data_IF_780190898703
#
_entry.id   IF_780190898703
#
_cell.length_a   1.000
_cell.length_b   1.000
_cell.length_c   1.000
_cell.angle_alpha   90.00
_cell.angle_beta   90.00
_cell.angle_gamma   90.00
#
_symmetry.space_group_name_H-M   'P 1'
#
loop_
_entity.id
_entity.type
_entity.pdbx_description
1 polymer ?
#
# COMPACT_ATOMS: atom_id res chain seq x y z
N UNK A 1 12.56 -15.97 -5.89
CA UNK A 1 11.68 -14.45 -5.65
C UNK A 1 10.23 -14.58 -5.88
N UNK A 2 9.81 -15.37 -6.90
CA UNK A 2 8.12 -15.70 -7.12
C UNK A 2 8.00 -16.90 -6.54
N UNK A 3 6.48 -16.67 -5.37
CA UNK A 3 5.95 -17.73 -5.31
C UNK A 3 4.61 -17.64 -5.90
N UNK A 4 4.04 -18.71 -6.52
CA UNK A 4 2.76 -18.91 -6.46
C UNK A 4 1.77 -18.60 -5.76
N UNK A 5 0.57 -18.61 -6.82
CA UNK A 5 -0.70 -17.92 -6.13
C UNK A 5 -1.18 -19.63 -5.45
N UNK A 6 -1.18 -19.15 -4.03
CA UNK A 6 -1.96 -20.32 -3.09
C UNK A 6 -3.19 -20.34 -2.43
N UNK A 7 -3.84 -21.11 -2.84
CA UNK A 7 -5.33 -21.96 -2.52
C UNK A 7 -5.57 -22.13 -0.88
N UNK A 8 -4.01 -22.54 -0.25
CA UNK A 8 -4.00 -22.51 1.12
C UNK A 8 -4.81 -20.98 2.09
N UNK A 9 -4.34 -19.89 1.39
CA UNK A 9 -4.61 -18.86 2.34
C UNK A 9 -6.13 -18.22 1.98
N UNK A 10 -6.52 -18.94 1.09
CA UNK A 10 -8.00 -18.06 0.61
C UNK A 10 -9.24 -19.14 0.71
N UNK A 11 -9.24 -19.09 2.06
CA UNK A 11 -9.88 -20.36 3.00
C UNK A 11 -10.80 -19.23 4.05
N UNK A 12 -12.04 -19.75 4.44
CA UNK A 12 -12.99 -19.45 5.30
C UNK A 12 -14.24 -20.15 5.48
N UNK A 13 -15.19 -19.29 6.60
CA UNK A 13 -16.66 -20.13 6.57
C UNK A 13 -17.33 -20.01 5.65
N UNK A 14 -17.73 -21.00 5.18
CA UNK A 14 -19.07 -20.73 4.25
C UNK A 14 -20.28 -21.05 5.08
N UNK A 15 -21.32 -20.26 4.14
CA UNK A 15 -22.59 -19.99 4.72
C UNK A 15 -23.54 -20.58 4.34
N UNK A 16 -23.01 -21.62 3.69
CA UNK A 16 -23.75 -23.16 3.00
C UNK A 16 -25.22 -23.39 3.31
N UNK A 17 -26.27 -23.26 2.55
CA UNK A 17 -27.86 -23.69 3.22
C UNK A 17 -28.19 -22.18 3.76
N UNK A 18 -27.86 -20.92 3.48
CA UNK A 18 -28.55 -19.65 3.55
C UNK A 18 -29.07 -19.02 2.74
N UNK A 19 -30.05 -18.21 2.96
CA UNK A 19 -30.96 -17.83 1.71
C UNK A 19 -30.11 -16.74 1.33
N UNK A 20 -29.97 -16.55 -0.36
CA UNK A 20 -29.64 -15.62 -0.70
C UNK A 20 -27.86 -15.84 -1.34
N UNK A 21 -27.59 -14.61 -1.74
CA UNK A 21 -25.57 -14.34 -1.98
C UNK A 21 -24.76 -14.44 -0.45
N UNK A 22 -24.47 -15.41 -0.72
CA UNK A 22 -23.34 -16.05 0.55
C UNK A 22 -21.63 -15.66 0.27
N UNK A 23 -21.83 -15.38 -0.77
CA UNK A 23 -20.42 -15.75 -1.39
C UNK A 23 -19.53 -14.45 -0.37
N UNK A 24 -18.41 -15.27 -0.09
CA UNK A 24 -17.38 -14.75 0.18
C UNK A 24 -16.06 -14.41 -0.70
N UNK A 25 -15.28 -13.57 -0.22
CA UNK A 25 -13.82 -13.41 -1.37
C UNK A 25 -13.21 -14.33 -1.67
N UNK A 26 -13.11 -15.55 -1.02
CA UNK A 26 -12.52 -16.60 -1.53
C UNK A 26 -13.04 -17.70 -2.69
N UNK A 27 -14.49 -17.13 -2.65
CA UNK A 27 -15.46 -17.67 -3.52
C UNK A 27 -15.02 -17.23 -4.86
N UNK A 28 -14.66 -16.28 -4.73
CA UNK A 28 -14.25 -15.26 -6.24
C UNK A 28 -12.84 -15.38 -6.68
N UNK A 29 -12.13 -15.33 -6.04
CA UNK A 29 -10.73 -15.27 -6.23
C UNK A 29 -9.88 -16.64 -6.99
N UNK A 30 -9.58 -15.98 -8.03
CA UNK A 30 -9.04 -16.87 -8.79
C UNK A 30 -7.11 -16.48 -9.18
N UNK A 31 -6.93 -17.13 -9.70
CA UNK A 31 -4.98 -16.92 -9.94
C UNK A 31 -5.07 -15.75 -11.39
N UNK A 32 -4.03 -15.01 -11.04
CA UNK A 32 -4.18 -14.38 -12.30
C UNK A 32 -2.76 -15.29 -13.09
N UNK A 33 -3.25 -15.23 -14.63
CA UNK A 33 -2.57 -15.81 -15.54
C UNK A 33 -1.97 -14.97 -16.54
N UNK A 34 -1.66 -13.47 -16.60
CA UNK A 34 -1.57 -12.61 -17.52
C UNK A 34 -2.35 -12.62 -18.90
N UNK A 35 -3.89 -12.85 -18.30
CA UNK A 35 -4.94 -12.91 -19.31
C UNK A 35 -5.51 -11.23 -19.37
N UNK A 36 -5.94 -10.76 -20.21
CA UNK A 36 -6.73 -9.73 -20.40
C UNK A 36 -7.55 -9.59 -19.72
N UNK A 37 -7.62 -8.35 -18.52
CA UNK A 37 -8.92 -7.63 -17.40
C UNK A 37 -9.79 -7.13 -17.99
N UNK A 38 -10.68 -7.45 -17.20
CA UNK A 38 -11.98 -6.36 -17.57
C UNK A 38 -11.02 -5.16 -17.01
N UNK A 39 -11.66 -3.55 -17.34
CA UNK A 39 -10.96 -2.50 -16.81
C UNK A 39 -11.19 -2.38 -15.94
N UNK A 40 -10.03 -2.12 -14.62
CA UNK A 40 -10.16 -1.84 -12.79
C UNK A 40 -10.42 -3.25 -12.15
N UNK A 41 -9.74 -4.85 -12.61
CA UNK A 41 -10.30 -5.34 -11.75
C UNK A 41 -9.00 -5.62 -11.28
N UNK A 42 -9.48 -5.98 -9.66
CA UNK A 42 -8.17 -6.05 -8.29
C UNK A 42 -7.73 -7.41 -8.73
N UNK A 43 -6.15 -6.62 -8.87
CA UNK A 43 -5.23 -8.23 -8.68
C UNK A 43 -4.54 -8.31 -7.36
N UNK A 44 -4.34 -8.96 -6.57
CA UNK A 44 -3.85 -8.61 -5.42
C UNK A 44 -2.09 -9.19 -5.69
N UNK A 45 -1.02 -9.03 -5.15
CA UNK A 45 0.29 -9.20 -5.36
C UNK A 45 0.55 -9.07 -3.88
N UNK A 46 1.27 -10.11 -3.51
CA UNK A 46 2.42 -10.06 -2.06
C UNK A 46 3.60 -9.89 -2.73
N UNK A 47 4.52 -8.98 -1.57
CA UNK A 47 5.47 -8.98 -1.25
C UNK A 47 5.83 -9.43 -0.09
N UNK A 48 6.69 -10.24 -0.18
CA UNK A 48 6.86 -10.88 0.97
C UNK A 48 8.71 -10.52 1.11
N UNK A 49 8.69 -9.52 2.06
CA UNK A 49 10.08 -8.93 2.02
C UNK A 49 10.02 -7.73 3.94
N UNK A 50 10.86 -8.19 4.79
CA UNK A 50 11.32 -7.25 5.59
C UNK A 50 13.08 -7.13 5.62
N UNK A 51 13.35 -7.04 4.60
CA UNK A 51 14.61 -7.10 4.73
C UNK A 51 15.25 -5.22 4.99
N UNK A 52 14.47 -4.20 4.45
CA UNK A 52 14.55 -3.16 4.35
C UNK A 52 14.24 -2.43 5.33
N UNK A 53 13.32 -3.24 6.19
CA UNK A 53 12.90 -3.28 7.94
C UNK A 53 13.86 -3.16 8.53
N UNK A 54 15.16 -4.41 8.50
CA UNK A 54 16.09 -4.74 9.05
C UNK A 54 17.32 -4.45 8.79
N UNK A 55 17.21 -3.42 7.44
CA UNK A 55 18.37 -2.83 7.31
C UNK A 55 17.85 -0.92 7.53
N UNK A 56 17.07 -0.82 7.96
CA UNK A 56 16.37 0.69 9.05
C UNK A 56 16.25 0.35 10.33
N UNK A 57 16.60 -0.68 10.90
CA UNK A 57 17.06 -1.04 12.27
C UNK A 57 15.30 -1.07 12.54
N UNK A 58 14.34 -1.75 12.24
CA UNK A 58 13.31 -1.99 12.43
C UNK A 58 12.97 -3.77 13.25
N UNK A 59 11.89 -3.42 13.47
CA UNK A 59 11.42 -4.87 14.02
C UNK A 59 10.91 -5.74 12.73
N UNK A 60 11.55 -7.19 12.21
CA UNK A 60 10.99 -7.85 11.61
C UNK A 60 9.95 -8.97 11.63
N UNK A 61 9.36 -9.31 10.54
CA UNK A 61 8.30 -10.31 10.94
C UNK A 61 7.44 -9.83 10.07
N UNK A 62 7.58 -8.74 9.04
CA UNK A 62 6.41 -8.68 7.89
C UNK A 62 6.65 -8.92 6.72
N UNK A 63 7.86 -9.39 6.66
CA UNK A 63 8.08 -10.70 5.09
C UNK A 63 6.31 -12.27 5.63
N UNK A 64 6.08 -12.27 6.20
CA UNK A 64 4.78 -12.95 6.66
C UNK A 64 3.04 -12.47 6.09
N UNK A 65 3.39 -11.00 6.25
CA UNK A 65 2.24 -10.28 6.31
C UNK A 65 1.00 -10.77 5.55
N UNK A 66 1.72 -10.68 4.10
CA UNK A 66 0.88 -10.85 2.87
C UNK A 66 0.25 -12.11 2.74
N UNK A 67 0.87 -12.84 3.52
CA UNK A 67 -0.32 -14.63 3.64
C UNK A 67 -1.50 -14.25 4.76
N UNK A 68 -1.05 -13.85 5.79
CA UNK A 68 -1.89 -13.44 6.55
C UNK A 68 -3.19 -12.33 6.30
N UNK A 69 -2.48 -11.49 5.39
CA UNK A 69 -3.84 -10.69 5.20
C UNK A 69 -4.69 -11.12 4.10
N UNK A 70 -3.92 -11.84 3.13
CA UNK A 70 -4.89 -12.81 2.40
C UNK A 70 -6.02 -13.65 3.33
N UNK A 71 -5.40 -14.03 3.94
CA UNK A 71 -5.84 -14.95 5.43
C UNK A 71 -7.37 -13.92 5.82
N UNK A 72 -7.30 -12.81 6.45
CA UNK A 72 -7.76 -11.88 6.56
C UNK A 72 -8.69 -11.26 5.57
N UNK A 73 -8.03 -11.02 4.51
CA UNK A 73 -9.49 -11.01 3.87
C UNK A 73 -10.18 -11.77 2.81
N UNK A 74 -10.16 -13.13 3.07
CA UNK A 74 -10.66 -14.35 2.29
C UNK A 74 -11.89 -14.31 2.95
N UNK A 75 -12.71 -14.43 4.22
CA UNK A 75 -13.45 -14.68 4.88
C UNK A 75 -14.15 -13.39 5.10
N UNK A 76 -13.89 -12.22 4.09
CA UNK A 76 -14.92 -11.31 3.96
C UNK A 76 -15.93 -11.47 3.01
N UNK A 77 -17.71 -10.81 2.70
CA UNK A 77 -18.24 -11.04 1.81
C UNK A 77 -18.00 -10.63 0.62
N UNK A 78 -18.22 -11.24 -0.35
CA UNK A 78 -17.95 -10.87 -1.71
C UNK A 78 -19.65 -9.71 -2.19
N UNK A 79 -19.05 -9.01 -2.82
CA UNK A 79 -19.85 -8.26 -3.27
C UNK A 79 -20.26 -8.53 -4.89
N UNK A 80 -21.44 -8.75 -5.47
CA UNK A 80 -21.64 -9.57 -7.12
C UNK A 80 -20.40 -8.42 -7.89
N UNK A 81 -20.21 -7.42 -7.61
CA UNK A 81 -19.32 -6.25 -8.99
C UNK A 81 -18.14 -6.23 -8.79
N UNK A 82 -16.92 -7.44 -7.47
CA UNK A 82 -15.29 -7.57 -7.25
C UNK A 82 -15.15 -8.70 -8.47
N UNK A 83 -14.58 -8.32 -9.47
CA UNK A 83 -13.08 -9.08 -10.27
C UNK A 83 -11.85 -9.31 -9.09
N UNK A 84 -11.78 -10.18 -8.81
CA UNK A 84 -10.40 -10.28 -8.27
C UNK A 84 -9.53 -11.43 -8.46
N UNK A 85 -8.27 -11.35 -8.65
CA UNK A 85 -7.15 -12.12 -9.10
C UNK A 85 -5.85 -12.18 -8.21
N UNK A 86 -5.46 -12.75 -8.15
CA UNK A 86 -3.98 -13.06 -7.14
C UNK A 86 -2.82 -13.35 -7.59
N UNK A 87 -2.13 -12.68 -8.00
CA UNK A 87 -0.31 -12.84 -8.57
C UNK A 87 0.32 -13.96 -8.13
N UNK A 88 0.07 -14.53 -6.78
CA UNK A 88 1.35 -15.45 -5.90
C UNK A 88 1.69 -13.83 -5.20
N UNK A 89 2.99 -14.04 -4.69
CA UNK A 89 3.89 -13.55 -4.05
C UNK A 89 5.22 -13.30 -4.84
N UNK A 90 5.78 -11.68 -4.61
CA UNK A 90 6.99 -11.41 -4.75
C UNK A 90 7.89 -11.96 -3.45
N UNK A 91 8.42 -12.82 -3.01
CA UNK A 91 10.27 -12.78 -2.23
C UNK A 91 11.21 -12.26 -2.08
N UNK A 92 11.28 -11.69 -0.94
CA UNK A 92 13.14 -11.56 -0.72
C UNK A 92 14.27 -12.95 -0.18
N UNK A 93 14.38 -13.27 -1.05
CA UNK A 93 15.86 -14.16 -0.72
C UNK A 93 16.95 -13.78 -0.52
N UNK A 94 17.50 -14.20 0.34
CA UNK A 94 19.04 -14.19 0.77
C UNK A 94 19.62 -12.52 0.90
N UNK A 95 18.56 -11.41 1.29
CA UNK A 95 18.78 -10.14 1.62
C UNK A 95 19.10 -9.42 0.19
N UNK A 96 18.39 -10.04 -0.54
CA UNK A 96 18.38 -9.28 -2.18
C UNK A 96 17.19 -8.66 -2.41
N UNK A 97 16.88 -7.58 -1.61
CA UNK A 97 15.76 -6.60 -1.86
C UNK A 97 15.71 -5.70 -3.39
N UNK A 98 16.64 -5.50 -3.56
CA UNK A 98 16.91 -4.61 -4.87
C UNK A 98 16.14 -5.66 -5.76
N UNK A 99 16.54 -6.71 -6.31
CA UNK A 99 16.14 -7.92 -7.24
C UNK A 99 14.73 -8.20 -6.44
N UNK A 100 14.33 -8.42 -5.29
CA UNK A 100 12.69 -9.06 -4.99
C UNK A 100 12.15 -7.41 -5.92
N UNK A 101 12.25 -5.82 -5.29
CA UNK A 101 11.56 -4.85 -5.48
C UNK A 101 11.62 -4.86 -7.03
N UNK A 102 12.65 -5.25 -7.63
CA UNK A 102 12.75 -4.96 -9.45
C UNK A 102 11.65 -6.23 -9.89
N UNK A 103 11.44 -7.45 -9.59
CA UNK A 103 10.55 -8.55 -9.56
C UNK A 103 9.15 -8.02 -9.56
N UNK A 104 8.88 -7.30 -7.95
CA UNK A 104 7.50 -6.40 -7.90
C UNK A 104 7.03 -6.04 -9.05
N UNK A 105 8.19 -4.81 -9.28
CA UNK A 105 7.46 -4.12 -10.58
C UNK A 105 7.40 -4.67 -11.98
N UNK A 106 8.24 -5.64 -11.99
CA UNK A 106 7.71 -6.25 -13.48
C UNK A 106 6.36 -7.41 -13.35
N UNK A 107 5.87 -7.28 -12.02
CA UNK A 107 4.42 -7.97 -11.66
C UNK A 107 3.16 -6.77 -11.87
N UNK A 108 3.83 -5.79 -11.06
CA UNK A 108 2.46 -4.47 -11.46
C UNK A 108 2.67 -4.16 -12.57
N UNK A 109 3.90 -3.88 -13.26
CA UNK A 109 3.42 -3.51 -15.07
C UNK A 109 2.88 -4.27 -15.80
N UNK A 110 3.15 -6.16 -15.60
CA UNK A 110 2.46 -6.89 -16.47
C UNK A 110 0.69 -6.77 -16.08
N UNK A 111 0.00 -6.81 -14.46
CA UNK A 111 -0.85 -6.61 -14.29
C UNK A 111 -1.52 -5.26 -14.61
N UNK A 112 -1.27 -3.94 -15.03
CA UNK A 112 -1.22 -2.44 -15.47
C UNK A 112 -1.49 -3.01 -17.00
N UNK A 113 -0.48 -3.85 -17.40
CA UNK A 113 -0.45 -4.25 -19.09
C UNK A 113 -1.82 -4.80 -19.65
N UNK A 114 -2.61 -5.71 -18.84
CA UNK A 114 -3.68 -6.64 -18.63
C UNK A 114 -4.91 -5.97 -18.31
N UNK A 115 -4.72 -4.68 -17.81
CA UNK A 115 -5.58 -3.54 -17.67
C UNK A 115 -6.48 -3.84 -16.32
N UNK A 116 -5.51 -4.73 -15.49
CA UNK A 116 -5.73 -4.96 -14.09
C UNK A 116 -5.69 -3.59 -13.26
N UNK A 117 -5.82 -3.42 -12.21
CA UNK A 117 -4.86 -2.53 -10.62
C UNK A 117 -4.20 -3.34 -9.47
N UNK A 118 -3.18 -3.21 -9.26
CA UNK A 118 -2.26 -4.28 -8.79
C UNK A 118 -3.27 -3.52 -7.14
N UNK A 119 -3.00 -4.16 -6.19
CA UNK A 119 -3.11 -3.83 -4.43
C UNK A 119 -2.07 -4.97 -4.02
N UNK A 120 -0.81 -4.27 -3.80
CA UNK A 120 -0.14 -5.03 -3.06
C UNK A 120 -0.11 -5.73 -1.73
N UNK A 121 -0.16 -6.47 -0.93
CA UNK A 121 -0.23 -6.71 0.14
C UNK A 121 1.37 -6.67 0.46
N UNK A 122 1.89 -5.53 1.34
CA UNK A 122 3.62 -5.74 1.35
C UNK A 122 3.92 -6.00 2.94
N UNK A 123 5.42 -6.40 2.81
CA UNK A 123 6.04 -6.72 4.39
C UNK A 123 6.38 -4.75 4.44
N UNK A 124 7.79 -4.89 5.26
CA UNK A 124 7.70 -2.97 5.09
C UNK A 124 7.80 -2.19 4.37
N UNK A 125 7.86 -1.33 4.41
CA UNK A 125 7.51 0.36 3.18
C UNK A 125 8.19 0.18 2.19
N UNK A 126 9.51 -0.33 2.51
CA UNK A 126 10.55 -0.66 0.88
C UNK A 126 9.87 -1.31 -0.41
N UNK A 127 8.46 -2.07 -0.13
CA UNK A 127 7.44 -2.24 -1.25
C UNK A 127 7.29 -0.76 -1.91
N UNK A 128 6.63 -0.14 -1.75
CA UNK A 128 6.74 1.25 -1.73
C UNK A 128 7.51 1.69 -3.48
N UNK A 129 8.87 1.65 -3.09
CA UNK A 129 9.79 1.78 -4.46
C UNK A 129 9.69 0.74 -5.40
N UNK A 130 8.86 -0.63 -5.64
CA UNK A 130 8.72 -1.98 -6.35
C UNK A 130 7.87 -1.49 -7.01
N UNK A 131 6.50 -1.08 -6.12
CA UNK A 131 5.00 -0.62 -6.74
C UNK A 131 5.49 0.74 -7.81
N UNK A 132 6.25 1.34 -7.63
CA UNK A 132 6.14 2.70 -7.69
C UNK A 132 7.39 2.10 -9.45
N UNK A 133 8.19 1.56 -9.39
CA UNK A 133 9.18 0.90 -10.15
C UNK A 133 8.04 0.28 -11.29
N UNK A 134 6.94 -0.24 -10.77
CA UNK A 134 6.17 -1.66 -11.65
C UNK A 134 5.20 0.21 -12.66
N UNK A 135 4.87 1.01 -11.97
CA UNK A 135 3.92 2.14 -12.34
C UNK A 135 4.70 3.07 -13.15
N UNK A 136 5.88 2.93 -13.01
CA UNK A 136 6.80 3.89 -14.10
C UNK A 136 7.20 3.28 -15.10
N UNK A 137 7.60 1.80 -14.84
CA UNK A 137 8.09 1.13 -16.36
C UNK A 137 6.49 1.02 -17.43
N UNK A 138 5.30 0.98 -16.62
CA UNK A 138 3.79 1.01 -17.78
C UNK A 138 3.72 2.29 -17.65
N UNK A 139 3.60 3.76 -17.24
CA UNK A 139 3.64 4.93 -17.76
C UNK A 139 4.72 5.35 -18.49
N UNK A 140 5.50 4.82 -18.44
CA UNK A 140 7.02 5.11 -19.26
C UNK A 140 7.37 6.57 -19.12
N UNK A 141 8.26 7.28 -19.61
CA UNK A 141 8.98 8.39 -19.78
C UNK A 141 8.32 9.49 -20.18
N UNK A 142 7.32 10.00 -21.04
CA UNK A 142 6.70 10.52 -21.71
C UNK A 142 5.89 11.83 -21.27
N UNK A 143 5.92 12.13 -19.88
CA UNK A 143 5.27 12.84 -19.03
C UNK A 143 3.90 13.44 -19.23
N UNK A 144 3.17 12.44 -19.45
CA UNK A 144 2.15 13.22 -20.07
C UNK A 144 0.77 12.72 -18.78
N UNK A 145 1.41 11.85 -18.01
CA UNK A 145 0.45 12.14 -17.13
C UNK A 145 0.94 12.34 -15.76
N UNK A 146 0.67 13.16 -15.04
CA UNK A 146 0.79 13.54 -13.57
C UNK A 146 1.12 12.70 -12.27
N UNK A 147 1.56 11.91 -12.22
CA UNK A 147 1.21 11.30 -11.03
C UNK A 147 1.84 11.47 -10.10
N UNK A 148 0.62 10.95 -9.02
CA UNK A 148 0.29 12.20 -7.65
C UNK A 148 0.29 10.77 -6.77
N UNK A 149 1.56 10.62 -5.90
CA UNK A 149 1.89 9.97 -4.85
C UNK A 149 1.18 9.90 -3.03
N UNK A 150 -0.01 9.50 -2.96
CA UNK A 150 -0.54 9.46 -1.26
C UNK A 150 -0.26 9.07 -0.53
N UNK A 151 0.77 8.93 0.48
CA UNK A 151 0.79 7.94 1.34
C UNK A 151 0.72 8.63 2.86
N UNK A 152 0.01 7.47 3.45
CA UNK A 152 -0.54 7.46 4.51
C UNK A 152 0.08 6.63 5.63
N UNK A 153 1.26 7.76 6.36
CA UNK A 153 2.03 6.85 7.10
C UNK A 153 2.36 7.82 8.55
N UNK A 154 3.13 8.23 9.36
CA UNK A 154 3.31 8.56 10.54
C UNK A 154 5.09 9.12 10.12
N UNK A 155 5.76 8.46 9.14
CA UNK A 155 7.09 8.96 8.74
C UNK A 155 7.33 9.49 7.54
N UNK A 156 8.46 10.18 7.21
CA UNK A 156 8.18 10.62 5.72
C UNK A 156 8.99 10.04 4.42
N UNK A 157 9.39 8.88 5.12
CA UNK A 157 10.48 7.47 4.38
C UNK A 157 11.28 8.53 2.88
N UNK A 158 11.81 9.34 3.68
CA UNK A 158 12.83 10.13 3.04
C UNK A 158 14.10 10.29 2.99
N UNK A 159 14.73 9.01 3.68
CA UNK A 159 16.00 8.65 4.52
C UNK A 159 16.58 8.53 2.58
N UNK A 160 17.54 9.53 3.00
CA UNK A 160 18.95 9.24 2.20
C UNK A 160 19.94 8.06 2.05
N UNK A 161 20.17 7.64 3.33
CA UNK A 161 20.96 6.75 3.12
C UNK A 161 21.14 5.32 2.24
N UNK A 162 22.10 4.64 2.10
CA UNK A 162 22.35 3.24 1.12
C UNK A 162 22.95 2.82 2.14
N UNK A 163 22.75 1.06 1.40
CA UNK A 163 21.78 0.91 0.70
C UNK A 163 20.38 0.79 0.98
N UNK A 164 19.34 0.97 0.34
CA UNK A 164 18.07 0.99 0.46
C UNK A 164 17.43 0.27 1.25
N UNK A 165 16.33 0.89 2.20
CA UNK A 165 15.74 0.24 3.42
C UNK A 165 14.33 0.89 3.28
N UNK A 166 13.65 0.34 4.61
CA UNK A 166 12.20 0.78 4.88
C UNK A 166 11.86 2.65 5.23
N UNK A 167 13.08 2.90 5.13
CA UNK A 167 12.28 4.43 5.14
C UNK A 167 13.19 5.45 3.91
N UNK A 168 13.67 4.82 3.27
CA UNK A 168 14.33 5.23 2.26
C UNK A 168 13.24 5.44 0.52
N UNK A 169 12.55 4.35 -0.05
CA UNK A 169 11.54 4.34 -1.03
C UNK A 169 11.09 6.15 -1.74
N UNK A 170 10.66 6.58 -1.22
CA UNK A 170 10.33 7.85 -1.38
C UNK A 170 11.17 8.96 -1.77
N UNK A 171 12.54 8.51 -1.27
CA UNK A 171 13.60 9.69 -1.58
C UNK A 171 14.58 8.85 -2.67
N UNK A 172 14.27 7.36 -3.17
CA UNK A 172 14.30 7.06 -4.03
C UNK A 172 13.38 7.44 -5.14
N UNK A 173 12.68 7.11 -4.98
CA UNK A 173 11.24 7.98 -6.21
C UNK A 173 12.07 9.53 -6.85
N UNK A 174 11.83 10.36 -5.72
CA UNK A 174 12.02 11.59 -5.68
C UNK A 174 13.61 11.93 -6.86
N UNK A 175 14.50 10.87 -6.49
CA UNK A 175 15.87 11.20 -7.41
C UNK A 175 15.56 10.20 -8.43
N UNK A 176 14.49 8.93 -8.80
CA UNK A 176 14.29 8.65 -10.42
C UNK A 176 13.32 9.48 -11.04
N UNK A 177 12.98 10.69 -10.18
CA UNK A 177 11.72 11.43 -11.15
C UNK A 177 13.05 12.79 -11.42
N UNK A 178 13.73 12.82 -10.66
CA UNK A 178 14.79 14.19 -10.92
C UNK A 178 15.51 13.77 -11.81
N UNK A 179 16.04 12.26 -12.67
CA UNK A 179 16.96 11.64 -13.02
C UNK A 179 16.38 11.81 -14.84
N UNK A 180 14.89 11.42 -14.30
CA UNK A 180 14.13 11.55 -15.67
C UNK A 180 13.22 12.85 -15.97
N UNK A 181 13.67 13.73 -15.31
CA UNK A 181 13.01 15.27 -15.57
C UNK A 181 11.32 15.43 -15.13
N UNK A 182 11.15 14.08 -14.46
CA UNK A 182 9.83 14.54 -13.86
C UNK A 182 9.48 15.07 -12.98
N UNK A 183 7.89 15.72 -12.87
CA UNK A 183 7.63 16.03 -11.05
C UNK A 183 7.56 15.27 -9.67
N UNK A 184 8.37 15.31 -9.30
CA UNK A 184 7.66 14.80 -7.64
C UNK A 184 6.32 14.92 -7.17
N UNK A 185 5.32 14.49 -7.35
CA UNK A 185 4.55 15.25 -6.45
C UNK A 185 3.79 13.62 -5.57
N UNK A 186 4.48 14.63 -4.11
CA UNK A 186 4.51 13.73 -3.23
C UNK A 186 3.65 14.37 -1.66
N UNK A 187 2.60 13.30 -1.86
CA UNK A 187 1.65 14.05 -0.32
C UNK A 187 1.66 12.78 0.73
N UNK A 188 1.97 13.31 2.07
CA UNK A 188 2.31 12.12 3.59
C UNK A 188 1.56 12.69 4.51
N UNK A 189 0.59 11.97 4.86
CA UNK A 189 -0.67 12.11 5.63
C UNK A 189 -0.61 11.44 6.68
N UNK A 190 -0.80 12.10 8.05
CA UNK A 190 -0.44 12.00 8.70
C UNK A 190 1.03 11.40 9.85
N UNK A 191 1.45 12.30 9.17
CA UNK A 191 3.21 12.89 10.30
C UNK A 191 2.57 13.04 11.51
N UNK A 192 3.95 11.90 11.69
CA UNK A 192 3.81 12.33 13.16
C UNK A 192 5.16 13.42 13.45
N UNK A 193 5.04 14.43 14.16
CA UNK A 193 6.13 15.19 14.57
C UNK A 193 7.49 15.04 15.56
N UNK A 194 7.02 13.99 16.41
CA UNK A 194 7.89 12.55 17.29
C UNK A 194 8.79 11.83 16.54
N UNK A 195 8.01 11.30 15.29
CA UNK A 195 8.98 10.32 14.67
C UNK A 195 9.24 10.56 13.82
N UNK A 196 9.39 11.96 13.11
CA UNK A 196 10.68 12.44 12.32
C UNK A 196 11.47 13.86 13.11
N UNK A 197 12.66 13.39 12.46
CA UNK A 197 13.76 14.45 12.71
C UNK A 197 13.24 15.66 12.03
N UNK A 198 14.35 16.52 12.50
CA UNK A 198 14.32 18.17 11.70
C UNK A 198 14.50 17.71 9.99
N UNK A 199 15.69 16.89 10.28
CA UNK A 199 16.18 17.06 9.06
C UNK A 199 15.27 16.10 7.26
N UNK A 200 14.67 15.31 8.06
CA UNK A 200 13.41 14.59 6.97
C UNK A 200 12.51 16.00 6.99
N UNK A 201 11.94 16.92 7.34
CA UNK A 201 11.52 17.84 7.76
C UNK A 201 11.66 18.54 6.48
N UNK A 202 13.44 19.25 6.96
CA UNK A 202 14.23 19.79 5.65
C UNK A 202 13.94 19.53 4.80
N UNK A 203 14.55 18.00 4.57
CA UNK A 203 14.06 17.30 3.23
C UNK A 203 12.63 17.64 2.61
N UNK A 204 11.67 16.96 3.33
CA UNK A 204 10.02 17.43 2.63
C UNK A 204 10.22 18.61 2.21
N UNK A 205 10.64 19.53 3.02
CA UNK A 205 10.79 21.02 2.00
C UNK A 205 11.12 21.62 0.89
N UNK A 206 12.53 20.89 1.08
CA UNK A 206 13.18 20.92 -0.17
C UNK A 206 12.88 19.94 -1.64
N UNK A 207 12.30 18.88 -1.34
CA UNK A 207 11.62 18.23 -2.57
C UNK A 207 9.63 19.05 -2.33
N UNK A 208 9.44 19.88 -1.85
CA UNK A 208 7.95 20.25 -2.28
C UNK A 208 6.61 19.50 -1.49
N UNK A 209 7.30 18.45 -0.74
CA UNK A 209 6.26 17.40 -0.36
C UNK A 209 5.28 18.41 0.69
N UNK A 210 3.90 17.58 0.31
CA UNK A 210 2.72 18.48 0.99
C UNK A 210 2.62 16.87 2.28
N UNK A 211 2.29 17.79 3.33
CA UNK A 211 1.78 17.23 4.18
C UNK A 211 1.26 17.57 5.47
N UNK A 212 0.25 16.18 6.22
CA UNK A 212 -0.68 16.86 7.42
C UNK A 212 -0.30 15.80 8.46
N UNK A 213 0.17 16.83 9.56
CA UNK A 213 0.67 15.90 10.78
C UNK A 213 -0.87 15.32 11.47
N UNK A 214 -0.65 13.97 12.67
CA UNK A 214 -1.34 12.97 12.87
C UNK A 214 -2.13 14.01 13.53
N UNK A 215 -2.16 15.29 14.24
CA UNK A 215 -2.65 16.01 15.06
C UNK A 215 -3.52 17.01 14.41
N UNK A 216 -3.85 17.14 12.93
CA UNK A 216 -4.45 17.67 11.84
C UNK A 216 -5.24 16.58 11.37
N UNK A 217 -5.13 15.13 11.43
CA UNK A 217 -6.03 14.39 10.91
C UNK A 217 -6.85 13.28 11.83
N UNK A 218 -7.62 14.08 12.20
CA UNK A 218 -8.52 13.21 13.43
C UNK A 218 -10.14 13.77 13.08
N UNK A 219 -11.12 13.20 13.53
CA UNK A 219 -12.15 12.66 13.02
C UNK A 219 -13.15 13.95 12.64
N UNK A 220 -13.09 14.95 13.73
CA UNK A 220 -12.95 16.02 13.81
C UNK A 220 -12.64 17.57 12.76
N UNK A 221 -11.84 16.80 12.30
CA UNK A 221 -11.04 17.80 10.61
C UNK A 221 -11.48 16.75 9.55
N UNK A 222 -12.14 15.76 9.39
CA UNK A 222 -12.35 15.41 8.41
C UNK A 222 -12.79 15.38 7.30
N UNK A 223 -14.18 16.98 7.37
CA UNK A 223 -14.83 17.11 6.44
C UNK A 223 -13.42 18.62 5.47
N UNK A 224 -12.75 19.02 6.03
CA UNK A 224 -11.85 20.02 5.70
C UNK A 224 -10.65 19.03 4.83
N UNK A 225 -10.37 17.79 5.48
CA UNK A 225 -9.80 16.69 4.52
C UNK A 225 -10.04 16.24 3.78
N UNK A 226 -10.86 16.21 3.34
CA UNK A 226 -12.06 15.72 2.20
C UNK A 226 -11.95 16.69 1.53
N UNK A 227 -12.16 18.15 1.93
CA UNK A 227 -12.73 19.29 0.78
C UNK A 227 -10.87 19.47 0.34
N UNK A 228 -9.61 19.08 0.74
CA UNK A 228 -8.42 19.33 0.64
C UNK A 228 -7.83 17.89 -0.31
N UNK A 229 -8.56 17.04 -0.19
CA UNK A 229 -7.85 15.76 -0.67
C UNK A 229 -8.74 16.13 -2.18
N UNK A 230 -10.07 16.33 -2.48
CA UNK A 230 -10.42 17.00 -3.79
C UNK A 230 -10.04 17.52 -4.36
N UNK A 231 -9.51 18.52 -4.11
CA UNK A 231 -8.42 19.48 -5.07
C UNK A 231 -7.35 18.64 -5.09
N UNK A 232 -6.79 17.83 -4.55
CA UNK A 232 -5.53 16.93 -4.70
C UNK A 232 -5.79 16.17 -6.02
N UNK A 233 -6.94 15.36 -5.79
CA UNK A 233 -7.69 14.25 -6.93
C UNK A 233 -7.91 15.07 -8.10
N UNK A 234 -8.79 16.58 -8.34
CA UNK A 234 -9.11 17.22 -9.26
C UNK A 234 -7.61 17.66 -10.00
N UNK A 235 -6.33 17.88 -9.71
CA UNK A 235 -5.14 17.90 -10.43
C UNK A 235 -4.28 17.29 -10.41
N UNK A 236 -4.56 15.67 -9.87
CA UNK A 236 -3.91 14.40 -10.37
C UNK A 236 -4.63 13.98 -12.00
N UNK A 237 -3.64 13.40 -12.67
CA UNK A 237 -4.18 12.64 -13.80
C UNK A 237 -3.92 11.21 -13.60
N UNK A 238 -2.93 10.89 -12.47
CA UNK A 238 -3.03 9.36 -11.93
C UNK A 238 -2.29 9.24 -10.42
N UNK A 239 -3.29 8.67 -9.70
CA UNK A 239 -2.77 8.38 -8.27
C UNK A 239 -1.95 6.83 -8.48
N UNK A 240 -1.06 7.02 -7.25
CA UNK A 240 -0.53 5.75 -6.68
C UNK A 240 -0.68 6.23 -4.91
N UNK A 241 -1.50 5.10 -4.67
CA UNK A 241 -1.72 5.14 -3.04
C UNK A 241 -0.75 4.13 -2.23
N UNK A 242 0.25 4.72 -1.54
CA UNK A 242 0.65 3.66 -0.01
C UNK A 242 0.21 3.65 0.85
N UNK A 243 -0.22 2.84 2.04
CA UNK A 243 -1.07 2.67 3.08
C UNK A 243 0.16 1.84 4.00
N UNK A 244 1.32 2.92 5.01
CA UNK A 244 1.93 2.17 6.40
C UNK A 244 0.56 2.04 7.14
N UNK A 245 0.78 0.83 7.62
CA UNK A 245 0.10 0.84 9.36
C UNK A 245 0.20 1.18 10.50
N UNK A 246 1.14 1.65 10.53
CA UNK A 246 2.00 2.42 11.38
C UNK A 246 1.61 3.84 11.40
N UNK A 247 0.97 4.53 10.69
CA UNK A 247 0.04 5.83 10.81
C UNK A 247 -1.11 5.25 11.82
N UNK A 248 -1.68 4.20 11.59
CA UNK A 248 -2.94 4.18 12.50
C UNK A 248 -2.53 3.84 14.12
N UNK A 249 -3.18 4.11 14.53
CA UNK A 249 -3.21 4.14 16.45
C UNK A 249 -2.70 3.05 17.04
N UNK A 250 -1.60 2.83 17.97
CA UNK A 250 -1.12 1.55 18.19
C UNK A 250 -2.59 0.34 18.66
N UNK A 251 -3.33 0.84 19.64
CA UNK A 251 -4.37 0.74 19.59
C UNK A 251 -5.11 -0.08 18.38
N UNK A 252 -5.45 0.45 17.35
CA UNK A 252 -6.04 -0.03 16.22
C UNK A 252 -4.60 -1.37 15.60
N UNK A 253 -3.67 -0.76 15.53
CA UNK A 253 -2.59 -1.78 14.59
C UNK A 253 -1.55 -1.86 15.38
N UNK A 254 -1.72 -2.64 16.55
CA UNK A 254 -0.32 -2.75 17.37
C UNK A 254 0.78 -3.79 16.79
N UNK A 255 0.57 -4.53 15.38
CA UNK A 255 1.65 -5.28 14.65
C UNK A 255 2.13 -4.65 13.59
N UNK A 256 2.59 -3.77 14.09
CA UNK A 256 3.51 -3.16 13.24
C UNK A 256 5.14 -3.14 13.88
N UNK A 257 6.33 -2.54 12.68
CA UNK A 257 7.27 -2.33 13.15
C UNK A 257 7.32 -0.87 14.47
N UNK A 258 6.73 0.15 14.00
CA UNK A 258 7.05 1.13 15.13
C UNK A 258 5.24 2.26 15.13
N UNK A 259 4.76 1.09 15.96
CA UNK A 259 2.99 1.77 16.33
C UNK A 259 3.56 2.88 17.24
N UNK A 260 2.48 3.93 16.31
CA UNK A 260 1.93 5.25 16.61
C UNK A 260 1.58 5.45 17.81
N UNK A 261 2.36 6.23 18.65
CA UNK A 261 1.64 6.79 20.25
C UNK A 261 -0.07 7.56 19.70
N UNK A 262 0.23 8.39 18.93
CA UNK A 262 -1.17 9.17 18.32
C UNK A 262 -1.88 8.70 17.09
N UNK A 263 -1.38 8.69 16.35
CA UNK A 263 -1.88 8.34 14.87
C UNK A 263 -3.36 8.92 14.37
N UNK A 264 -3.58 8.11 13.43
CA UNK A 264 -4.58 9.05 12.33
C UNK A 264 -5.78 7.78 12.66
N UNK A 265 -7.29 8.20 13.17
CA UNK A 265 -8.08 7.25 13.35
C UNK A 265 -8.47 6.25 11.84
N UNK A 266 -8.74 5.04 11.97
CA UNK A 266 -9.03 4.43 11.04
C UNK A 266 -10.28 4.68 10.25
N UNK A 267 -11.40 5.34 10.84
CA UNK A 267 -12.58 5.88 10.31
C UNK A 267 -12.09 6.76 9.24
N UNK A 268 -11.02 7.98 9.46
CA UNK A 268 -10.42 9.27 9.15
C UNK A 268 -9.86 8.81 7.31
N UNK A 269 -8.86 7.75 7.93
CA UNK A 269 -8.16 6.78 6.75
C UNK A 269 -8.93 6.12 5.97
N UNK A 270 -10.08 5.60 6.14
CA UNK A 270 -11.02 4.21 5.44
C UNK A 270 -11.90 5.23 4.80
N UNK A 271 -12.17 6.45 5.23
CA UNK A 271 -13.52 7.96 4.39
C UNK A 271 -11.99 8.33 3.30
N UNK A 272 -11.15 8.90 3.99
CA UNK A 272 -10.25 9.23 2.16
C UNK A 272 -9.50 8.36 1.53
N UNK A 273 -9.27 6.93 2.08
CA UNK A 273 -9.05 5.73 0.82
C UNK A 273 -10.59 5.56 -0.03
N UNK A 274 -11.52 5.74 0.58
CA UNK A 274 -12.73 5.55 -0.19
C UNK A 274 -12.87 6.69 -1.27
N UNK A 275 -12.43 7.94 -0.47
CA UNK A 275 -12.48 8.92 -1.76
C UNK A 275 -11.50 8.73 -3.28
N UNK A 276 -10.88 8.23 -2.45
CA UNK A 276 -9.38 8.16 -3.74
C UNK A 276 -9.67 6.60 -4.52
N UNK A 277 -10.30 6.61 -3.79
CA UNK A 277 -11.12 4.79 -4.82
C UNK A 277 -12.02 5.58 -5.59
N UNK A 278 -12.78 6.09 -5.33
CA UNK A 278 -13.91 6.69 -6.20
C UNK A 278 -13.78 7.83 -7.15
N UNK A 279 -12.59 8.43 -6.98
CA UNK A 279 -11.44 9.25 -8.40
C UNK A 279 -11.87 8.47 -9.38
N UNK A 280 -11.78 6.91 -10.00
CA UNK A 280 -10.88 6.67 -11.02
C UNK A 280 -9.76 6.66 -11.32
N UNK A 281 -9.10 7.36 -10.67
CA UNK A 281 -7.69 7.82 -11.30
C UNK A 281 -6.62 6.86 -10.53
N UNK A 282 -7.19 6.37 -9.27
CA UNK A 282 -6.54 5.52 -8.97
C UNK A 282 -5.52 4.14 -9.53
N UNK A 283 -4.46 4.08 -10.12
CA UNK A 283 -3.57 3.44 -10.91
C UNK A 283 -2.81 1.38 -9.95
N UNK A 284 -2.62 2.02 -8.54
CA UNK A 284 -2.19 1.18 -7.90
C UNK A 284 -2.27 1.50 -6.40
N UNK A 285 -2.17 0.33 -5.58
CA UNK A 285 -2.30 0.77 -4.02
C UNK A 285 -1.07 -0.47 -3.66
N UNK A 286 -0.45 -0.14 -1.73
CA UNK A 286 0.25 -0.60 -1.29
C UNK A 286 -0.62 -0.96 0.09
N UNK A 287 0.13 -1.48 0.70
CA UNK A 287 -0.23 -1.85 2.23
C UNK A 287 0.98 -2.27 3.08
N UNK A 288 1.57 -1.46 3.85
CA UNK A 288 2.59 -1.88 3.95
C UNK A 288 2.80 -1.84 5.52
N UNK A 289 3.67 -2.43 6.38
CA UNK A 289 4.38 -2.49 7.79
C UNK A 289 3.51 -3.39 8.48
N UNK A 290 2.57 -4.46 7.87
CA UNK A 290 1.86 -5.45 8.74
C UNK A 290 2.84 -6.28 9.45
N UNK A 291 3.38 -6.67 10.64
CA UNK A 291 3.96 -7.45 11.35
C UNK A 291 3.28 -8.43 11.93
N UNK A 292 2.61 -9.78 11.81
CA UNK A 292 2.08 -10.81 12.34
C UNK A 292 2.46 -10.88 13.84
N UNK A 293 3.70 -11.51 13.67
CA UNK A 293 4.30 -11.74 15.13
C UNK A 293 4.10 -10.43 16.00
N UNK A 294 3.79 -9.48 16.20
CA UNK A 294 3.71 -8.09 16.61
C UNK A 294 1.85 -8.05 17.04
N UNK A 295 1.30 -8.56 16.38
CA UNK A 295 -0.31 -8.32 16.29
C UNK A 295 -0.96 -9.20 17.50
N UNK A 296 -1.55 -8.49 18.04
CA UNK A 296 -2.27 -8.64 18.87
C UNK A 296 -3.99 -8.71 18.60
N UNK A 297 -4.56 -10.03 18.88
CA UNK A 297 -6.10 -10.99 18.50
C UNK A 297 -6.23 -10.18 16.81
N UNK A 298 -5.23 -10.30 15.89
CA UNK A 298 -5.29 -9.73 14.49
C UNK A 298 -6.32 -8.50 14.18
N UNK A 299 -6.02 -7.39 15.42
CA UNK A 299 -6.48 -6.42 14.72
C UNK A 299 -6.07 -5.25 13.68
N UNK A 300 -4.28 -5.52 13.75
CA UNK A 300 -3.82 -4.91 12.38
C UNK A 300 -4.23 -5.77 11.10
N UNK A 301 -4.08 -7.19 11.36
CA UNK A 301 -4.67 -8.03 10.01
C UNK A 301 -6.30 -7.33 9.80
N UNK A 302 -7.20 -6.75 10.61
CA UNK A 302 -8.53 -7.06 10.50
C UNK A 302 -8.60 -5.58 9.54
N UNK A 303 -7.91 -4.71 10.52
CA UNK A 303 -7.89 -3.36 9.29
C UNK A 303 -7.51 -2.83 8.74
N UNK A 304 -6.30 -3.48 8.23
CA UNK A 304 -5.43 -3.82 6.92
C UNK A 304 -6.51 -4.43 5.88
N UNK A 305 -7.39 -5.38 6.38
CA UNK A 305 -8.35 -6.15 5.46
C UNK A 305 -9.44 -5.36 4.58
N UNK A 306 -9.60 -4.18 5.51
CA UNK A 306 -10.95 -3.52 5.82
C UNK A 306 -10.50 -2.17 4.72
N UNK A 307 -9.38 -1.86 4.82
CA UNK A 307 -8.79 -0.90 4.14
C UNK A 307 -8.81 -1.41 2.80
N UNK A 308 -7.91 -2.37 2.43
CA UNK A 308 -7.74 -3.44 1.44
C UNK A 308 -9.21 -4.08 0.60
N UNK A 309 -10.24 -4.17 1.14
CA UNK A 309 -11.35 -4.44 1.07
C UNK A 309 -12.45 -3.05 -0.03
N UNK A 310 -12.20 -2.12 0.80
CA UNK A 310 -11.94 -0.47 0.04
C UNK A 310 -11.53 -0.45 -1.10
N UNK A 311 -10.31 -0.96 -1.57
CA UNK A 311 -9.79 -0.82 -2.53
C UNK A 311 -10.00 -2.20 -3.41
N UNK A 312 -10.95 -2.60 -3.19
CA UNK A 312 -11.21 -3.91 -4.37
C UNK A 312 -12.14 -2.97 -5.24
#
# INVERSE_FOLDING_TARGET
MKAPFDNGVWRGRSDDGEPGDTRRLFDQIEPFTGAALSSDAAVIVGFGSDEGVRRNKGRVGAAHGPGELRRALAGLPAKPAVTLRDAGDVVCDNGDLEGAQAELAKVVCETLACGGRPLVLGGGHEVAWGTYGGLRAWLGDGGARRLTIVNFDAHFDLRQARPANSGTPFDQIACDCAARGLAFDYVCLGISDLANTAALFERARQLGVQYVADAQMQERHLPGLLDRLDRLLDAADALYLSIDLDVLPAATAPGVSAPASLGVPLSVVEAMVLRIRASGKLLAADIAEYNPALDQDRRTARAAARLAYRLL
#
